data_IF_835557826725
#
_entry.id   IF_835557826725
#
_cell.length_a   1.000
_cell.length_b   1.000
_cell.length_c   1.000
_cell.angle_alpha   90.00
_cell.angle_beta   90.00
_cell.angle_gamma   90.00
#
_symmetry.space_group_name_H-M   'P 1'
#
loop_
_entity.id
_entity.type
_entity.pdbx_description
1 polymer ?
#
# COMPACT_ATOMS: atom_id res chain seq x y z
N UNK A 1 8.22 -10.39 5.75
CA UNK A 1 9.21 -8.78 6.38
C UNK A 1 10.78 -8.96 5.24
N UNK A 2 11.43 -7.63 5.06
CA UNK A 2 12.37 -7.60 3.97
C UNK A 2 13.50 -8.77 4.23
N UNK A 3 13.83 -9.14 2.99
CA UNK A 3 15.23 -9.93 2.66
C UNK A 3 16.62 -8.76 2.06
N UNK A 4 17.37 -9.51 2.33
CA UNK A 4 19.06 -8.71 2.28
C UNK A 4 18.91 -8.06 0.59
N UNK A 5 18.90 -7.03 0.23
CA UNK A 5 19.25 -6.63 -0.85
C UNK A 5 17.82 -6.39 -1.48
N UNK A 6 16.68 -6.53 -0.73
CA UNK A 6 15.37 -6.55 -1.63
C UNK A 6 14.61 -5.64 -1.68
N UNK A 7 14.61 -4.87 -3.58
CA UNK A 7 13.76 -3.93 -3.36
C UNK A 7 12.35 -3.54 -3.22
N UNK A 8 11.75 -2.40 -2.83
CA UNK A 8 10.59 -2.27 -2.33
C UNK A 8 9.72 -3.30 -3.13
N UNK A 9 9.89 -2.91 -4.51
CA UNK A 9 8.66 -4.08 -5.44
C UNK A 9 8.78 -5.11 -5.54
N UNK A 10 10.10 -5.66 -5.36
CA UNK A 10 10.76 -7.02 -4.56
C UNK A 10 10.00 -7.90 -3.54
N UNK A 11 9.74 -7.10 -2.51
CA UNK A 11 9.05 -7.02 -1.23
C UNK A 11 8.00 -6.82 -1.44
N UNK A 12 7.10 -6.40 -1.78
CA UNK A 12 5.76 -6.32 -2.48
C UNK A 12 5.35 -7.45 -3.08
N UNK A 13 5.77 -7.30 -3.90
CA UNK A 13 5.80 -8.74 -5.06
C UNK A 13 5.41 -10.08 -4.36
N UNK A 14 6.68 -10.47 -3.85
CA UNK A 14 6.74 -11.61 -3.21
C UNK A 14 5.94 -11.77 -1.88
N UNK A 15 5.58 -10.66 -0.96
CA UNK A 15 4.75 -10.90 0.15
C UNK A 15 3.48 -10.84 -0.31
N UNK A 16 2.50 -10.79 -1.48
CA UNK A 16 1.48 -11.03 -1.75
C UNK A 16 1.46 -11.85 -2.16
N UNK A 17 2.27 -12.60 -2.77
CA UNK A 17 2.22 -14.00 -3.15
C UNK A 17 2.44 -14.92 -2.43
N UNK A 18 3.15 -14.65 -1.26
CA UNK A 18 3.42 -15.62 0.16
C UNK A 18 2.56 -15.89 0.37
N UNK A 19 1.44 -14.20 0.93
CA UNK A 19 -0.06 -14.64 1.37
C UNK A 19 -1.14 -15.37 0.62
N UNK A 20 -0.77 -15.38 -0.63
CA UNK A 20 -1.73 -16.57 -1.49
C UNK A 20 -1.55 -17.78 -1.37
N UNK A 21 0.08 -17.79 -1.68
CA UNK A 21 0.30 -19.48 -0.95
C UNK A 21 -0.13 -20.02 0.38
N UNK A 22 0.00 -19.09 1.30
CA UNK A 22 -0.35 -19.46 2.99
C UNK A 22 -1.28 -19.81 2.76
N UNK A 23 -2.65 -19.20 2.19
CA UNK A 23 -4.09 -19.50 1.96
C UNK A 23 -4.28 -20.83 1.40
N UNK A 24 -3.54 -20.81 0.54
CA UNK A 24 -3.84 -22.31 -0.38
C UNK A 24 -3.66 -23.71 0.69
N UNK A 25 -2.25 -23.04 1.31
CA UNK A 25 -1.79 -24.23 2.63
C UNK A 25 -2.36 -24.66 3.78
N UNK A 26 -3.77 -23.55 4.14
CA UNK A 26 -4.22 -23.67 5.28
C UNK A 26 -5.19 -24.51 5.15
N UNK A 27 -5.86 -25.25 4.42
CA UNK A 27 -6.77 -26.13 3.80
C UNK A 27 -8.13 -25.33 4.26
N UNK A 28 -8.15 -24.27 4.16
CA UNK A 28 -9.53 -23.73 3.74
C UNK A 28 -9.88 -23.97 2.57
N UNK A 29 -11.54 -24.65 2.74
CA UNK A 29 -12.05 -24.48 0.95
C UNK A 29 -11.92 -23.34 0.43
N UNK A 30 -11.11 -23.53 -0.75
CA UNK A 30 -10.73 -22.59 -1.32
C UNK A 30 -11.11 -23.13 -2.47
N UNK A 31 -11.93 -24.34 -2.93
CA UNK A 31 -12.13 -24.68 -4.37
C UNK A 31 -12.02 -23.91 -5.27
N UNK A 32 -12.49 -23.97 -6.44
CA UNK A 32 -13.11 -22.86 -7.70
C UNK A 32 -13.34 -21.63 -6.97
N UNK A 33 -12.16 -20.97 -7.03
CA UNK A 33 -12.06 -19.79 -5.99
C UNK A 33 -10.70 -18.57 -6.66
N UNK A 34 -11.37 -17.39 -6.52
CA UNK A 34 -10.26 -16.28 -6.93
C UNK A 34 -9.65 -16.10 -5.42
N UNK A 35 -8.42 -16.30 -5.52
CA UNK A 35 -8.14 -15.61 -3.83
C UNK A 35 -7.39 -14.00 -4.49
N UNK A 36 -7.53 -12.90 -4.03
CA UNK A 36 -7.19 -11.76 -4.21
C UNK A 36 -5.92 -11.23 -2.71
N UNK A 37 -4.82 -11.02 -3.34
CA UNK A 37 -4.27 -10.65 -2.13
C UNK A 37 -3.13 -9.33 -2.89
N UNK A 38 -2.52 -8.39 -1.27
CA UNK A 38 -2.10 -7.42 -1.72
C UNK A 38 -1.12 -7.54 -0.70
N UNK A 39 -0.01 -6.84 -0.95
CA UNK A 39 1.42 -6.08 -0.13
C UNK A 39 1.50 -4.20 -0.87
N UNK A 40 1.94 -3.41 0.54
CA UNK A 40 1.96 -2.00 0.21
C UNK A 40 3.38 -1.80 0.80
N UNK A 41 4.41 -0.91 0.60
CA UNK A 41 5.16 -0.19 0.96
C UNK A 41 5.20 0.97 0.59
N UNK A 42 4.91 2.00 1.95
CA UNK A 42 5.84 3.58 1.55
C UNK A 42 7.09 3.59 1.49
N UNK A 43 7.67 4.40 0.98
CA UNK A 43 9.07 4.74 0.52
C UNK A 43 9.34 6.35 0.73
N UNK A 44 10.33 6.67 1.04
CA UNK A 44 11.03 8.41 0.65
C UNK A 44 12.22 7.80 -0.13
N UNK A 45 11.94 7.99 -1.33
CA UNK A 45 13.29 8.02 -2.23
C UNK A 45 13.21 6.06 -2.31
N UNK A 46 14.31 5.63 -1.81
CA UNK A 46 14.97 4.12 -1.92
C UNK A 46 14.49 3.43 -0.59
N UNK A 47 14.01 4.46 0.30
CA UNK A 47 13.80 3.66 2.06
C UNK A 47 13.13 3.60 2.43
N UNK A 48 12.51 2.40 2.79
CA UNK A 48 11.31 1.92 2.91
C UNK A 48 11.07 2.34 4.42
N UNK A 49 9.74 2.98 4.47
CA UNK A 49 9.15 3.89 5.77
C UNK A 49 8.43 2.90 6.69
N UNK A 50 8.73 2.50 7.72
CA UNK A 50 8.23 2.18 8.84
C UNK A 50 7.14 2.57 9.70
N UNK A 51 6.08 1.62 10.55
CA UNK A 51 5.33 2.26 11.77
C UNK A 51 5.83 3.16 12.56
N UNK A 52 5.99 4.44 12.91
CA UNK A 52 7.16 5.39 13.89
C UNK A 52 6.56 4.53 15.42
N UNK A 53 5.21 4.25 15.64
CA UNK A 53 4.90 2.98 16.81
C UNK A 53 5.00 4.57 18.22
N UNK A 54 5.82 5.59 18.00
CA UNK A 54 5.54 6.82 19.51
C UNK A 54 5.66 7.83 18.55
N UNK A 55 5.63 8.87 19.54
CA UNK A 55 5.19 10.17 19.18
C UNK A 55 5.98 10.85 18.51
N UNK A 56 7.56 10.53 19.37
CA UNK A 56 8.66 11.41 18.60
C UNK A 56 9.33 11.27 17.35
N UNK A 57 8.91 10.05 17.20
CA UNK A 57 9.15 9.14 15.69
C UNK A 57 8.18 9.30 14.52
N UNK A 58 7.22 9.69 15.35
CA UNK A 58 5.83 10.62 14.13
C UNK A 58 6.16 11.95 13.73
N UNK A 59 6.81 12.51 14.44
CA UNK A 59 7.22 14.09 14.53
C UNK A 59 8.24 14.00 13.77
N UNK A 60 9.42 12.97 14.10
CA UNK A 60 10.70 12.93 13.19
C UNK A 60 9.96 12.71 11.52
N UNK A 61 9.94 11.42 11.39
CA UNK A 61 9.00 11.10 10.46
C UNK A 61 8.32 12.27 9.54
N UNK A 62 7.19 12.77 9.91
CA UNK A 62 6.91 13.91 8.76
C UNK A 62 7.65 15.29 8.75
N UNK A 63 8.79 15.35 9.14
CA UNK A 63 9.36 16.15 9.14
C UNK A 63 10.54 15.87 8.13
N UNK A 64 11.24 14.74 7.92
CA UNK A 64 11.92 14.37 7.10
C UNK A 64 10.98 14.29 5.67
N UNK A 65 9.33 13.82 5.93
CA UNK A 65 8.74 14.32 4.58
C UNK A 65 8.21 15.54 4.44
N UNK A 66 8.44 16.60 4.88
CA UNK A 66 8.29 18.10 4.68
C UNK A 66 8.85 18.42 3.67
N UNK A 67 7.66 19.29 2.40
CA UNK A 67 8.39 19.42 1.12
C UNK A 67 9.04 18.22 0.26
N UNK A 68 8.78 16.69 1.00
CA UNK A 68 9.47 15.88 -0.01
C UNK A 68 7.92 15.16 -0.91
N UNK A 69 8.51 14.11 -2.56
CA UNK A 69 7.29 13.17 -2.46
C UNK A 69 7.79 11.93 -1.56
N UNK A 70 6.59 11.08 -1.00
CA UNK A 70 6.96 10.16 -0.46
C UNK A 70 5.98 8.99 -1.80
N UNK A 71 6.38 7.87 -1.76
CA UNK A 71 5.88 7.00 -2.92
C UNK A 71 4.93 5.57 -2.57
N UNK A 72 4.24 5.06 -2.70
CA UNK A 72 3.85 3.81 -2.30
C UNK A 72 3.69 3.27 -3.70
N UNK A 73 4.29 1.96 -3.16
CA UNK A 73 4.28 0.80 -4.10
C UNK A 73 3.44 -0.45 -3.37
N UNK A 74 2.57 -0.72 -4.34
CA UNK A 74 1.06 -1.67 -3.84
C UNK A 74 1.30 -2.93 -4.79
N UNK A 75 1.53 -4.28 -4.66
CA UNK A 75 1.67 -5.10 -5.54
C UNK A 75 -0.05 -5.43 -5.39
N UNK A 76 -0.77 -6.18 -6.62
CA UNK A 76 -1.46 -7.07 -6.38
C UNK A 76 -1.19 -8.28 -7.01
N UNK A 77 -1.75 -9.29 -6.19
CA UNK A 77 -1.39 -10.99 -7.14
C UNK A 77 -2.88 -11.50 -6.77
N UNK A 78 -3.56 -12.22 -7.83
CA UNK A 78 -4.71 -13.14 -7.55
C UNK A 78 -4.04 -14.52 -8.14
N UNK A 79 -4.80 -15.20 -7.47
CA UNK A 79 -4.72 -16.72 -8.09
C UNK A 79 -6.21 -17.36 -8.66
N UNK A 80 -6.53 -18.28 -9.71
CA UNK A 80 -7.27 -19.12 -9.33
C UNK A 80 -7.08 -20.14 -9.14
N UNK A 81 -7.86 -20.57 -8.04
CA UNK A 81 -8.19 -21.77 -7.80
C UNK A 81 -7.99 -23.81 -8.01
N UNK A 82 -8.87 -23.30 -9.66
CA UNK A 82 -9.62 -24.25 -10.42
C UNK A 82 -8.67 -24.27 -11.05
N UNK A 83 -7.91 -23.72 -11.76
CA UNK A 83 -6.94 -24.19 -13.00
C UNK A 83 -5.27 -23.57 -12.68
N UNK A 84 -5.09 -22.61 -11.55
CA UNK A 84 -3.89 -22.35 -11.17
C UNK A 84 -3.41 -21.12 -11.99
N UNK A 85 -3.71 -20.34 -12.73
CA UNK A 85 -4.11 -19.35 -13.23
C UNK A 85 -3.49 -18.08 -11.95
N UNK A 86 -2.66 -17.13 -12.73
CA UNK A 86 -2.33 -15.56 -11.45
C UNK A 86 -2.04 -14.48 -12.51
N UNK A 87 -2.84 -13.44 -11.58
CA UNK A 87 -2.41 -12.35 -12.44
C UNK A 87 -1.71 -11.40 -11.14
N UNK A 88 -0.18 -10.66 -11.69
CA UNK A 88 0.01 -9.63 -10.55
C UNK A 88 0.60 -8.20 -11.36
N UNK A 89 0.11 -7.78 -10.87
CA UNK A 89 0.78 -6.08 -11.02
C UNK A 89 1.32 -5.16 -9.90
N UNK A 90 1.92 -4.36 -10.55
CA UNK A 90 2.09 -3.18 -8.85
C UNK A 90 1.65 -1.98 -9.30
N UNK A 91 1.22 -1.15 -8.68
CA UNK A 91 0.58 -0.10 -8.96
C UNK A 91 1.56 0.56 -8.17
N UNK A 92 2.35 2.49 -8.20
CA UNK A 92 2.16 3.26 -8.01
C UNK A 92 1.71 4.36 -7.45
N UNK A 93 2.07 4.65 -6.48
CA UNK A 93 1.18 6.03 -5.90
C UNK A 93 1.94 6.95 -5.22
N UNK A 94 2.26 8.24 -5.56
CA UNK A 94 3.00 9.57 -5.06
C UNK A 94 2.23 10.77 -4.13
N UNK A 95 2.71 10.52 -3.29
CA UNK A 95 2.18 12.16 -2.24
C UNK A 95 3.46 13.07 -2.02
N UNK A 96 3.02 14.50 -2.31
CA UNK A 96 3.93 15.21 -2.48
C UNK A 96 3.44 16.47 -1.45
N UNK A 97 4.25 16.74 -0.11
CA UNK A 97 3.99 16.73 0.94
C UNK A 97 4.62 18.42 0.94
N UNK A 98 3.57 20.20 1.26
CA UNK A 98 3.50 20.88 1.00
C UNK A 98 5.12 21.40 2.79
N UNK A 99 5.69 22.30 2.47
CA UNK A 99 6.65 22.44 3.56
C UNK A 99 5.32 22.91 4.51
N UNK A 100 5.61 22.10 5.79
CA UNK A 100 5.43 21.86 6.80
C UNK A 100 6.09 22.37 8.11
N UNK A 101 5.36 23.09 9.27
CA UNK A 101 6.07 23.75 10.55
C UNK A 101 5.58 22.80 11.59
N UNK A 102 6.78 22.73 12.40
CA UNK A 102 6.73 21.87 13.66
C UNK A 102 5.34 21.83 14.30
N UNK A 103 4.55 22.82 14.20
CA UNK A 103 3.33 23.24 14.95
C UNK A 103 2.60 22.35 14.65
N UNK A 104 2.45 22.39 12.83
CA UNK A 104 1.72 21.78 12.03
C UNK A 104 1.93 20.12 11.98
N UNK A 105 3.26 19.71 12.39
CA UNK A 105 3.30 18.64 12.48
C UNK A 105 2.84 17.85 13.72
N UNK A 106 2.71 18.20 14.60
CA UNK A 106 2.89 18.41 16.37
C UNK A 106 1.64 17.95 16.69
N UNK A 107 0.66 19.27 15.66
CA UNK A 107 -1.10 19.44 16.36
C UNK A 107 -1.74 18.35 15.21
N UNK A 108 -1.19 18.15 14.05
CA UNK A 108 -1.85 16.96 13.39
C UNK A 108 -1.46 15.46 14.00
N UNK A 109 -0.26 15.34 14.73
CA UNK A 109 -0.12 13.87 15.16
C UNK A 109 -1.16 13.41 16.71
N UNK A 110 -1.65 14.82 17.10
CA UNK A 110 -2.29 14.82 18.14
C UNK A 110 -3.76 14.55 18.03
N UNK A 111 -3.66 15.07 17.08
CA UNK A 111 -5.23 15.06 15.97
C UNK A 111 -5.62 13.59 16.00
N UNK A 112 -4.63 12.72 14.92
CA UNK A 112 -4.92 11.79 14.10
C UNK A 112 -4.32 10.57 14.97
N UNK A 113 -3.44 10.76 15.30
CA UNK A 113 -2.95 9.73 16.52
C UNK A 113 -2.14 8.62 15.25
N UNK A 114 -1.37 9.29 14.17
CA UNK A 114 -0.93 7.81 13.09
C UNK A 114 0.21 6.93 13.55
N UNK A 115 -0.06 6.51 14.74
CA UNK A 115 0.95 5.85 14.93
C UNK A 115 1.56 4.72 14.96
N UNK A 116 0.36 3.73 14.35
CA UNK A 116 0.26 2.51 13.94
C UNK A 116 0.32 2.61 12.03
N UNK A 117 0.47 4.05 11.69
CA UNK A 117 0.63 4.02 10.08
C UNK A 117 1.63 4.27 9.41
N UNK A 118 1.95 3.40 8.38
CA UNK A 118 3.56 3.50 7.94
C UNK A 118 3.72 5.25 7.39
N UNK A 119 4.24 5.63 7.86
CA UNK A 119 4.68 7.17 7.66
C UNK A 119 3.72 8.09 7.66
N UNK A 120 3.52 8.12 8.94
CA UNK A 120 2.83 8.57 10.09
C UNK A 120 1.88 9.29 9.71
N UNK A 121 0.75 8.49 8.43
CA UNK A 121 -0.09 10.08 8.12
C UNK A 121 -1.58 8.88 7.61
N UNK A 122 -2.21 9.63 7.39
CA UNK A 122 -3.27 9.00 6.88
C UNK A 122 -4.30 9.79 5.63
N UNK A 123 -4.07 9.31 4.67
CA UNK A 123 -4.84 10.16 3.37
C UNK A 123 -6.53 10.08 3.43
N UNK A 124 -7.13 8.84 4.41
CA UNK A 124 -8.06 8.87 4.09
C UNK A 124 -8.72 9.95 5.62
N UNK A 125 -7.92 10.74 6.28
CA UNK A 125 -8.35 11.91 7.24
C UNK A 125 -7.70 13.20 6.98
N UNK A 126 -7.43 13.37 7.89
CA UNK A 126 -6.61 14.48 8.11
C UNK A 126 -5.33 14.98 7.23
N UNK A 127 -5.05 13.88 6.69
CA UNK A 127 -3.81 13.63 5.92
C UNK A 127 -3.33 14.82 4.75
N UNK A 128 -4.36 14.83 4.27
CA UNK A 128 -4.86 15.81 3.14
C UNK A 128 -4.20 17.22 3.28
N UNK A 129 -4.51 17.42 4.79
CA UNK A 129 -4.50 19.12 4.89
C UNK A 129 -2.46 19.41 4.65
N UNK A 130 -1.81 17.82 5.03
CA UNK A 130 -0.53 18.25 5.26
C UNK A 130 0.30 18.08 3.36
N UNK A 131 -1.05 17.40 2.34
CA UNK A 131 -0.47 17.68 1.13
C UNK A 131 -0.68 18.53 0.26
N UNK A 132 0.64 18.86 -0.53
CA UNK A 132 0.62 19.44 -2.24
C UNK A 132 -0.34 19.23 -3.14
N UNK A 133 -0.18 17.78 -3.75
CA UNK A 133 -0.77 17.27 -4.50
C UNK A 133 -0.35 15.56 -4.33
N UNK A 134 -1.71 15.07 -4.81
CA UNK A 134 -1.40 13.23 -5.21
C UNK A 134 -1.56 12.84 -6.59
N UNK A 135 -0.29 11.71 -6.75
CA UNK A 135 -0.42 11.68 -7.98
C UNK A 135 -0.47 9.83 -8.68
N UNK A 136 -1.51 9.11 -9.35
CA UNK A 136 -1.09 8.18 -9.69
C UNK A 136 -2.88 7.46 -10.59
N UNK A 137 -2.53 6.60 -10.96
CA UNK A 137 -3.76 6.12 -11.73
C UNK A 137 -5.01 5.33 -10.96
N UNK A 138 -4.62 5.04 -9.43
CA UNK A 138 -5.83 4.65 -8.77
C UNK A 138 -5.66 5.19 -7.38
N UNK A 139 -6.68 5.75 -6.94
CA UNK A 139 -6.57 6.42 -5.46
C UNK A 139 -6.57 5.14 -4.42
N UNK A 140 -7.26 3.87 -4.91
CA UNK A 140 -7.55 3.12 -4.25
C UNK A 140 -6.24 2.58 -3.94
N UNK A 141 -5.21 2.27 -4.83
CA UNK A 141 -3.71 2.43 -4.66
C UNK A 141 -2.91 2.75 -3.65
N UNK A 142 -3.27 3.58 -2.96
CA UNK A 142 -2.57 4.52 -1.99
C UNK A 142 -3.55 4.02 -0.71
N UNK A 143 -4.97 3.38 -0.68
CA UNK A 143 -5.48 3.21 1.15
C UNK A 143 -4.72 1.77 0.56
N UNK A 144 -4.52 0.82 -0.49
CA UNK A 144 -4.03 -0.35 -0.20
C UNK A 144 -4.24 -1.44 -1.20
N UNK A 145 -5.15 -1.20 -2.05
CA UNK A 145 -5.55 -2.23 -3.17
C UNK A 145 -5.88 -1.72 -4.46
N UNK A 146 -5.33 -1.62 -5.58
CA UNK A 146 -5.65 -1.15 -6.86
C UNK A 146 -6.46 -1.87 -7.73
N UNK A 147 -7.78 -0.90 -7.29
CA UNK A 147 -9.35 -1.79 -7.65
C UNK A 147 -9.48 -1.83 -9.34
N UNK A 148 -8.75 -0.90 -10.22
CA UNK A 148 -8.14 -0.38 -11.13
C UNK A 148 -7.62 -1.74 -12.21
N UNK A 149 -6.45 -2.23 -11.19
CA UNK A 149 -5.45 -3.06 -11.76
C UNK A 149 -6.78 -4.46 -11.42
N UNK A 150 -7.48 -4.53 -9.90
CA UNK A 150 -7.77 -6.01 -9.49
C UNK A 150 -9.08 -6.01 -11.16
N UNK A 151 -9.74 -5.00 -11.29
CA UNK A 151 -11.03 -5.28 -11.82
C UNK A 151 -10.61 -5.83 -13.83
N UNK A 152 -9.02 -5.34 -14.00
CA UNK A 152 -8.69 -5.59 -15.15
C UNK A 152 -8.25 -7.69 -14.70
N UNK A 153 -7.73 -7.88 -14.14
CA UNK A 153 -7.04 -8.84 -13.40
C UNK A 153 -7.90 -10.20 -13.22
N UNK A 154 -9.39 -9.46 -12.81
CA UNK A 154 -10.92 -10.52 -12.56
C UNK A 154 -11.07 -10.67 -13.99
N UNK A 155 -10.99 -9.89 -14.39
CA UNK A 155 -11.82 -9.91 -16.52
C UNK A 155 -10.67 -10.73 -16.88
N UNK A 156 -9.26 -11.06 -16.99
CA UNK A 156 -8.55 -12.21 -17.79
C UNK A 156 -9.34 -13.45 -16.49
N UNK A 157 -9.15 -13.66 -15.47
CA UNK A 157 -9.91 -15.04 -15.10
C UNK A 157 -11.14 -15.18 -15.25
N UNK A 158 -11.70 -14.38 -16.15
CA UNK A 158 -13.10 -14.70 -16.68
C UNK A 158 -14.27 -13.85 -15.85
N UNK A 159 -13.75 -13.84 -14.86
CA UNK A 159 -14.72 -12.93 -14.12
C UNK A 159 -15.25 -11.06 -13.86
N UNK A 160 -15.50 -10.84 -14.67
CA UNK A 160 -16.36 -9.79 -14.48
C UNK A 160 -17.19 -9.22 -13.50
N UNK A 161 -16.62 -7.90 -13.16
CA UNK A 161 -17.46 -7.42 -12.00
C UNK A 161 -18.78 -6.86 -12.20
N UNK A 162 -18.62 -6.83 -13.53
CA UNK A 162 -19.70 -5.89 -13.94
C UNK A 162 -20.93 -6.93 -14.76
N UNK A 163 -20.88 -8.27 -14.53
CA UNK A 163 -21.61 -9.20 -15.12
C UNK A 163 -22.62 -9.25 -13.88
N UNK A 164 -23.70 -9.30 -14.32
CA UNK A 164 -25.15 -9.67 -13.57
C UNK A 164 -25.28 -10.84 -13.45
#
# INVERSE_FOLDING_TARGET
TSQPNESPIQLVARLAKEKAQAIINQNTDTHNSIIITSDQVACLSDQILGKPLTHDKAVHQLSLFSGQKVEFITSLHLTDTSNGHTFSSISHYCVYFRTLSEAEIIRYIELEQPLNCAGSFKCEGLGVALFEKMEGDDPNGLIGLPLISLCKGLRELGVNPLSV
#
